data_IF_676597040235
#
_entry.id   IF_676597040235
#
_cell.length_a   1.000
_cell.length_b   1.000
_cell.length_c   1.000
_cell.angle_alpha   90.00
_cell.angle_beta   90.00
_cell.angle_gamma   90.00
#
_symmetry.space_group_name_H-M   'P 1'
#
loop_
_entity.id
_entity.type
_entity.pdbx_description
1 polymer ?
#
# COMPACT_ATOMS: atom_id res chain seq x y z
N UNK A 1 -10.55 -4.81 28.72
CA UNK A 1 -11.11 -4.92 27.05
C UNK A 1 -10.17 -3.49 26.46
N UNK A 2 -9.25 -3.71 26.32
CA UNK A 2 -8.57 -3.17 25.26
C UNK A 2 -8.97 -2.96 23.57
N UNK A 3 -9.20 -2.24 23.26
CA UNK A 3 -9.44 -2.48 21.70
C UNK A 3 -9.05 -0.95 20.87
N UNK A 4 -7.74 -1.03 19.97
CA UNK A 4 -7.84 -0.17 19.24
C UNK A 4 -9.35 0.37 18.69
N UNK A 5 -10.59 -0.37 18.14
CA UNK A 5 -11.71 0.56 18.06
C UNK A 5 -12.10 1.59 19.31
N UNK A 6 -11.87 1.18 20.60
CA UNK A 6 -12.44 1.75 21.36
C UNK A 6 -12.20 2.96 21.46
N UNK A 7 -10.48 2.79 21.54
CA UNK A 7 -9.76 4.09 21.84
C UNK A 7 -10.12 5.51 20.69
N UNK A 8 -10.69 5.05 19.50
CA UNK A 8 -10.81 5.32 18.16
C UNK A 8 -12.26 6.01 18.21
N UNK A 9 -13.48 4.96 18.51
CA UNK A 9 -14.93 6.09 19.47
C UNK A 9 -14.56 6.99 20.37
N UNK A 10 -13.93 6.91 21.30
CA UNK A 10 -13.56 7.64 22.56
C UNK A 10 -13.17 9.38 21.80
N UNK A 11 -12.15 8.95 20.51
CA UNK A 11 -11.31 10.08 19.62
C UNK A 11 -12.37 10.70 19.37
N UNK A 12 -13.27 10.26 18.26
CA UNK A 12 -14.37 10.24 17.44
C UNK A 12 -15.57 11.26 18.47
N UNK A 13 -15.70 10.33 19.47
CA UNK A 13 -16.91 11.23 20.24
C UNK A 13 -16.15 12.89 21.13
N UNK A 14 -14.89 12.77 20.37
CA UNK A 14 -14.55 14.67 21.15
C UNK A 14 -14.97 15.43 20.48
N UNK A 15 -15.05 15.08 18.66
CA UNK A 15 -15.04 16.08 17.76
C UNK A 15 -16.86 15.99 16.41
N UNK A 16 -17.30 15.04 17.36
CA UNK A 16 -17.83 13.94 16.46
C UNK A 16 -18.66 13.96 15.07
N UNK A 17 -18.63 15.98 15.11
CA UNK A 17 -19.52 15.91 13.39
C UNK A 17 -18.68 16.46 12.70
N UNK A 18 -17.48 17.33 13.01
CA UNK A 18 -16.73 17.78 12.07
C UNK A 18 -15.68 17.08 11.03
N UNK A 19 -15.39 16.38 12.09
CA UNK A 19 -14.26 14.74 11.50
C UNK A 19 -14.85 13.92 11.02
N UNK A 20 -16.36 13.44 11.12
CA UNK A 20 -17.08 12.40 10.17
C UNK A 20 -17.76 13.21 8.67
N UNK A 21 -17.93 14.55 8.77
CA UNK A 21 -18.06 15.29 7.44
C UNK A 21 -17.14 15.42 6.94
N UNK A 22 -15.89 16.11 7.66
CA UNK A 22 -14.44 15.73 6.65
C UNK A 22 -14.30 14.40 6.20
N UNK A 23 -14.31 13.11 6.96
CA UNK A 23 -14.42 12.11 6.08
C UNK A 23 -14.99 11.78 5.02
N UNK A 24 -16.29 12.15 5.33
CA UNK A 24 -17.24 11.24 4.45
C UNK A 24 -17.19 12.32 2.76
N UNK A 25 -16.70 13.84 3.25
CA UNK A 25 -16.51 14.50 2.36
C UNK A 25 -15.26 14.03 0.83
N UNK A 26 -14.06 13.26 2.33
CA UNK A 26 -13.29 13.07 1.34
C UNK A 26 -13.28 11.68 0.52
N UNK A 27 -14.31 10.40 1.51
CA UNK A 27 -14.19 9.28 0.46
C UNK A 27 -15.14 9.50 -0.19
N UNK A 28 -16.06 10.61 -0.70
CA UNK A 28 -16.69 10.55 -1.78
C UNK A 28 -15.79 11.55 -3.04
N UNK A 29 -14.58 11.97 -2.72
CA UNK A 29 -14.15 12.89 -3.66
C UNK A 29 -12.70 12.10 -4.02
N UNK A 30 -12.58 10.73 -3.55
CA UNK A 30 -10.73 10.43 -3.42
C UNK A 30 -11.10 8.97 -4.45
N UNK A 31 -12.18 9.13 -4.60
CA UNK A 31 -11.93 7.65 -6.08
C UNK A 31 -12.06 8.36 -6.77
N UNK A 32 -12.29 9.32 -7.85
CA UNK A 32 -12.25 10.16 -8.40
C UNK A 32 -10.88 10.71 -8.97
N UNK A 33 -10.25 11.17 -7.69
CA UNK A 33 -9.07 11.64 -7.95
C UNK A 33 -7.68 10.39 -7.94
N UNK A 34 -7.97 9.55 -7.27
CA UNK A 34 -7.43 7.97 -7.18
C UNK A 34 -7.29 7.40 -8.53
N UNK A 35 -8.44 7.82 -9.38
CA UNK A 35 -8.76 6.70 -10.62
C UNK A 35 -7.59 7.88 -11.64
N UNK A 36 -6.88 8.77 -10.89
CA UNK A 36 -6.04 9.53 -11.96
C UNK A 36 -4.31 9.09 -12.16
N UNK A 37 -4.38 7.88 -10.94
CA UNK A 37 -3.15 7.48 -10.51
C UNK A 37 -2.92 6.18 -11.61
N UNK A 38 -1.59 5.97 -11.89
CA UNK A 38 -1.05 4.78 -12.97
C UNK A 38 0.01 4.50 -12.54
N UNK A 39 -0.22 3.07 -12.20
CA UNK A 39 1.63 2.08 -12.06
C UNK A 39 2.25 2.00 -13.65
N UNK A 40 3.06 2.97 -13.22
CA UNK A 40 3.74 2.75 -14.71
C UNK A 40 5.20 1.69 -14.77
N UNK A 41 5.42 1.45 -13.93
CA UNK A 41 6.75 0.61 -13.63
C UNK A 41 6.74 -0.52 -12.16
N UNK A 42 7.01 -1.79 -12.58
CA UNK A 42 7.38 -2.63 -11.28
C UNK A 42 8.70 -3.07 -11.52
N UNK A 43 9.56 -2.79 -10.63
CA UNK A 43 10.81 -3.63 -10.70
C UNK A 43 11.07 -4.51 -9.31
N UNK A 44 11.02 -5.41 -9.60
CA UNK A 44 11.72 -6.44 -8.51
C UNK A 44 12.69 -7.64 -8.36
N UNK A 45 13.73 -7.15 -7.55
CA UNK A 45 14.76 -7.86 -7.68
C UNK A 45 15.01 -8.81 -6.85
N UNK A 46 15.78 -9.98 -6.63
CA UNK A 46 15.76 -11.14 -6.00
C UNK A 46 14.55 -12.57 -5.97
N UNK A 47 13.91 -11.89 -7.10
CA UNK A 47 13.22 -13.16 -7.45
C UNK A 47 13.71 -13.60 -9.20
N UNK A 48 13.73 -14.75 -8.84
CA UNK A 48 13.93 -15.32 -10.20
C UNK A 48 12.94 -17.25 -10.33
N UNK A 49 12.05 -17.06 -11.70
CA UNK A 49 11.17 -17.73 -12.42
C UNK A 49 10.53 -17.89 -10.80
N UNK A 50 9.74 -16.96 -10.08
CA UNK A 50 8.78 -17.42 -9.09
C UNK A 50 9.32 -17.79 -7.54
N UNK A 51 11.13 -17.79 -7.78
CA UNK A 51 11.37 -18.00 -6.49
C UNK A 51 12.42 -17.42 -5.78
N UNK A 52 11.87 -16.97 -4.43
CA UNK A 52 13.02 -15.92 -4.01
C UNK A 52 14.20 -16.93 -3.97
N UNK A 53 15.39 -15.97 -4.22
CA UNK A 53 16.49 -16.57 -4.33
C UNK A 53 17.48 -16.43 -2.94
N UNK A 54 18.50 -17.42 -2.70
CA UNK A 54 18.84 -18.05 -1.71
C UNK A 54 20.00 -17.01 -0.48
N UNK A 55 20.03 -15.78 -1.09
CA UNK A 55 20.37 -14.30 -0.20
C UNK A 55 19.00 -13.81 0.69
N UNK A 56 17.40 -14.06 -0.27
CA UNK A 56 16.45 -13.59 1.03
C UNK A 56 16.08 -12.54 0.41
N UNK A 57 16.99 -11.16 -0.36
CA UNK A 57 17.30 -9.52 -0.10
C UNK A 57 15.95 -9.68 -1.58
N UNK A 58 14.83 -8.93 -1.21
CA UNK A 58 14.23 -8.30 -1.93
C UNK A 58 14.68 -7.03 -2.10
N UNK A 59 14.24 -6.41 -3.19
CA UNK A 59 14.49 -4.63 -3.55
C UNK A 59 13.18 -4.31 -4.72
N UNK A 60 12.15 -3.36 -4.00
CA UNK A 60 11.30 -3.18 -4.71
C UNK A 60 11.42 -2.05 -5.08
N UNK A 61 11.00 -1.61 -6.72
CA UNK A 61 10.93 -0.22 -7.00
C UNK A 61 9.38 -0.50 -7.52
N UNK A 62 8.92 0.91 -7.51
CA UNK A 62 7.58 1.71 -8.22
C UNK A 62 7.69 3.03 -9.07
N UNK A 63 7.27 2.70 -10.23
CA UNK A 63 7.31 4.28 -10.99
C UNK A 63 5.69 4.32 -11.15
N UNK A 64 5.37 5.41 -9.95
CA UNK A 64 4.09 5.61 -9.93
C UNK A 64 3.84 7.07 -10.48
N UNK A 65 2.62 7.14 -11.58
CA UNK A 65 2.25 8.64 -11.63
C UNK A 65 1.09 8.50 -10.75
N UNK A 66 1.41 9.93 -10.34
CA UNK A 66 0.18 10.09 -8.84
C UNK A 66 -0.97 11.01 -9.10
N UNK A 67 -0.98 11.34 -11.01
CA UNK A 67 -1.97 12.47 -11.57
C UNK A 67 -2.66 13.38 -10.31
N UNK A 68 -4.00 13.11 -9.81
CA UNK A 68 -4.47 14.48 -9.11
C UNK A 68 -4.36 14.44 -7.67
N UNK A 69 -2.98 12.76 -6.80
CA UNK A 69 -3.22 12.81 -5.73
C UNK A 69 -1.90 13.25 -5.50
N UNK A 70 -1.69 14.12 -4.07
CA UNK A 70 -0.30 13.93 -3.57
C UNK A 70 0.08 12.87 -2.71
N UNK A 71 1.38 12.51 -2.64
CA UNK A 71 2.35 11.54 -2.09
C UNK A 71 2.15 10.91 -0.70
N UNK A 72 1.30 12.02 0.17
CA UNK A 72 1.35 11.65 1.27
C UNK A 72 -0.20 11.03 1.19
N UNK A 73 -1.30 11.06 0.38
CA UNK A 73 -2.46 10.71 -0.11
C UNK A 73 -2.42 9.45 -0.46
N UNK A 74 -1.49 8.65 -0.90
CA UNK A 74 -1.18 7.19 -1.46
C UNK A 74 -0.12 6.40 -0.12
N UNK A 75 -0.90 4.95 -0.58
CA UNK A 75 0.01 4.19 0.08
C UNK A 75 0.18 2.75 -0.51
N UNK A 76 1.63 2.63 -0.67
CA UNK A 76 2.08 1.46 -1.58
C UNK A 76 2.41 0.79 -1.25
N UNK A 77 1.87 -0.73 -1.27
CA UNK A 77 2.47 -1.82 -0.47
C UNK A 77 2.75 -3.07 -1.42
N UNK A 78 3.74 -3.72 -1.20
CA UNK A 78 4.44 -5.20 -2.26
C UNK A 78 3.39 -6.18 -0.69
N UNK A 79 2.74 -6.87 -1.87
CA UNK A 79 2.02 -7.90 -0.72
C UNK A 79 2.65 -9.68 -0.84
N UNK A 80 3.03 -10.03 0.05
CA UNK A 80 3.61 -11.45 -0.24
C UNK A 80 2.94 -12.55 0.48
N UNK A 81 2.90 -13.78 -0.11
CA UNK A 81 2.22 -14.97 0.47
C UNK A 81 2.99 -16.21 -0.04
N UNK A 82 3.32 -16.55 0.67
CA UNK A 82 4.35 -18.35 0.73
C UNK A 82 3.46 -19.28 0.13
N UNK A 83 4.04 -19.44 -1.18
CA UNK A 83 2.82 -21.23 -1.79
C UNK A 83 3.19 -22.34 -0.85
N UNK A 84 2.34 -23.00 -0.52
CA UNK A 84 2.32 -24.36 -0.29
C UNK A 84 2.55 -24.45 1.14
N UNK A 85 2.05 -23.14 1.66
CA UNK A 85 1.82 -23.57 3.50
C UNK A 85 0.67 -24.18 3.66
N UNK A 86 0.80 -24.96 4.64
CA UNK A 86 -0.64 -26.26 4.99
C UNK A 86 -1.96 -25.06 5.62
N UNK A 87 -1.67 -24.24 5.14
CA UNK A 87 -2.53 -23.45 5.64
C UNK A 87 -3.73 -22.72 4.49
N UNK A 88 -5.09 -23.01 4.79
CA UNK A 88 -6.32 -22.55 3.87
C UNK A 88 -6.10 -21.07 3.67
N UNK A 89 -5.34 -20.24 4.27
CA UNK A 89 -5.15 -19.21 4.25
C UNK A 89 -4.00 -18.41 4.89
N UNK A 90 -3.12 -18.43 4.03
CA UNK A 90 -1.62 -17.92 4.70
C UNK A 90 -1.35 -16.66 4.62
N UNK A 91 -0.99 -16.05 5.94
CA UNK A 91 -1.33 -14.73 6.14
C UNK A 91 -0.32 -13.93 5.34
N UNK A 92 -0.53 -12.61 4.82
CA UNK A 92 0.66 -12.16 3.81
C UNK A 92 1.57 -11.17 4.50
N UNK A 93 2.54 -11.47 3.68
CA UNK A 93 3.52 -10.41 4.51
C UNK A 93 3.56 -9.06 3.81
N UNK A 94 3.27 -7.72 4.62
CA UNK A 94 2.78 -6.76 4.24
C UNK A 94 4.37 -5.66 3.97
N UNK A 95 4.47 -5.21 2.93
CA UNK A 95 5.99 -4.17 2.94
C UNK A 95 5.48 -3.01 2.54
N UNK A 96 5.64 -1.81 3.24
CA UNK A 96 5.38 -0.52 2.72
C UNK A 96 6.71 -0.15 2.03
N UNK A 97 6.12 0.48 1.01
CA UNK A 97 6.99 1.03 0.10
C UNK A 97 7.13 2.29 0.61
N UNK A 98 7.92 3.43 0.33
CA UNK A 98 8.56 4.70 0.91
C UNK A 98 8.92 5.17 -0.73
N UNK A 99 8.54 6.60 -0.53
CA UNK A 99 8.51 7.62 -1.80
C UNK A 99 10.20 8.26 -1.59
N UNK A 100 10.95 7.99 -2.59
CA UNK A 100 11.94 8.59 -1.99
C UNK A 100 12.66 9.83 -3.03
N UNK A 101 11.76 9.82 -4.55
CA UNK A 101 12.10 11.69 -4.69
C UNK A 101 10.66 11.28 -5.80
N UNK A 102 10.63 12.86 -6.52
CA UNK A 102 9.95 12.79 -7.96
C UNK A 102 10.86 12.47 -9.01
N UNK A 103 10.81 11.80 -10.19
CA UNK A 103 11.20 11.46 -11.14
C UNK A 103 11.54 12.49 -11.88
N UNK A 104 12.88 13.41 -12.18
CA UNK A 104 12.72 14.96 -12.38
C UNK A 104 12.49 14.51 -14.01
N UNK A 105 12.40 13.74 -14.41
CA UNK A 105 12.04 13.41 -16.16
C UNK A 105 10.39 13.61 -16.49
N UNK A 106 9.65 13.06 -15.16
CA UNK A 106 8.47 13.14 -15.64
C UNK A 106 7.55 14.22 -14.25
N UNK A 107 7.03 15.07 -14.68
CA UNK A 107 6.08 15.76 -13.21
C UNK A 107 4.95 14.88 -13.39
N UNK A 108 4.87 14.46 -12.08
CA UNK A 108 3.83 13.87 -11.29
C UNK A 108 4.14 12.35 -11.36
N UNK A 109 5.53 11.70 -12.05
CA UNK A 109 5.39 10.70 -11.63
C UNK A 109 6.58 10.58 -10.29
N UNK A 110 6.96 9.53 -9.42
CA UNK A 110 7.37 9.56 -8.13
C UNK A 110 7.90 7.99 -8.17
N UNK A 111 8.93 7.98 -7.41
CA UNK A 111 9.68 6.61 -7.12
C UNK A 111 9.48 6.35 -5.57
N UNK A 112 9.04 4.86 -5.71
CA UNK A 112 8.67 4.40 -4.18
C UNK A 112 9.82 3.24 -4.09
N UNK A 113 10.30 3.00 -3.18
CA UNK A 113 11.13 1.81 -3.02
C UNK A 113 11.01 0.97 -1.85
N UNK A 114 11.70 -0.12 -1.63
CA UNK A 114 11.73 -0.92 0.01
C UNK A 114 12.54 -1.82 -0.66
N UNK A 115 13.29 -2.14 0.69
CA UNK A 115 14.17 -3.34 0.46
C UNK A 115 13.48 -4.58 1.74
N UNK A 116 13.52 -5.61 1.81
CA UNK A 116 12.82 -6.41 2.60
C UNK A 116 13.67 -8.10 2.52
N UNK A 117 13.87 -8.24 3.84
CA UNK A 117 14.92 -9.63 3.98
C UNK A 117 13.79 -10.85 4.27
N UNK A 118 13.95 -11.65 3.48
CA UNK A 118 13.03 -13.15 3.88
C UNK A 118 13.91 -13.75 4.81
N UNK A 119 13.59 -14.82 5.53
CA UNK A 119 13.82 -15.90 6.39
C UNK A 119 14.01 -17.03 5.60
N UNK A 120 13.36 -17.53 4.67
CA UNK A 120 12.78 -18.13 4.22
C UNK A 120 12.75 -18.51 2.28
N UNK A 121 13.34 -19.41 2.07
CA UNK A 121 13.40 -19.45 0.58
C UNK A 121 12.40 -20.68 0.44
N UNK A 122 11.33 -19.94 -1.06
CA UNK A 122 10.45 -20.78 -1.88
C UNK A 122 9.97 -19.97 -2.53
N UNK A 123 8.62 -20.66 -3.11
CA UNK A 123 7.97 -20.12 -3.88
C UNK A 123 6.92 -19.49 -3.87
N UNK A 124 6.71 -17.92 -4.38
CA UNK A 124 5.76 -16.96 -3.42
C UNK A 124 4.70 -16.45 -4.45
N UNK A 125 3.65 -15.98 -3.97
CA UNK A 125 2.69 -14.95 -4.85
C UNK A 125 3.10 -13.95 -4.23
N UNK A 126 3.26 -12.56 -5.31
CA UNK A 126 3.43 -11.25 -5.00
C UNK A 126 2.47 -10.36 -5.70
N UNK A 127 2.56 -9.40 -5.54
CA UNK A 127 1.66 -8.14 -6.10
C UNK A 127 1.85 -6.81 -5.29
N UNK A 128 1.75 -5.72 -6.13
CA UNK A 128 1.72 -4.17 -5.21
C UNK A 128 0.68 -4.04 -5.51
N UNK A 129 -0.17 -3.17 -4.12
CA UNK A 129 -1.14 -2.72 -4.42
C UNK A 129 -0.58 -1.12 -3.58
N UNK A 130 -1.72 -0.12 -4.49
CA UNK A 130 -1.57 1.32 -4.12
C UNK A 130 -3.01 1.30 -4.18
N UNK A 131 -3.06 1.99 -2.73
CA UNK A 131 -4.62 2.73 -2.57
C UNK A 131 -4.06 3.92 -1.50
N UNK A 132 -5.24 4.96 -1.68
CA UNK A 132 -5.59 6.19 -0.76
C UNK A 132 -5.08 6.03 0.22
N UNK A 133 -4.61 6.78 0.68
CA UNK A 133 -3.99 6.88 2.29
C UNK A 133 -4.82 8.06 3.22
N UNK A 134 -5.30 7.72 4.34
CA UNK A 134 -5.84 8.75 5.21
C UNK A 134 -5.53 8.39 6.53
N UNK A 135 -5.31 9.11 7.36
CA UNK A 135 -4.59 9.03 8.86
C UNK A 135 -5.76 8.63 9.64
N UNK A 136 -7.39 9.33 9.44
CA UNK A 136 -8.72 9.13 10.26
C UNK A 136 -9.50 7.20 9.48
N UNK A 137 -8.62 6.56 8.24
CA UNK A 137 -9.47 5.45 8.21
C UNK A 137 -8.83 4.27 9.20
N UNK A 138 -9.78 3.48 9.61
CA UNK A 138 -9.36 2.47 10.60
C UNK A 138 -8.65 1.15 9.52
N UNK A 139 -9.02 0.94 8.52
CA UNK A 139 -8.16 0.23 7.37
C UNK A 139 -8.26 1.04 6.47
N UNK A 140 -6.78 1.06 5.29
CA UNK A 140 -6.68 2.19 4.83
C UNK A 140 -7.97 1.18 3.34
N UNK A 141 -8.21 -0.04 3.06
CA UNK A 141 -9.03 -0.70 2.53
C UNK A 141 -10.36 -0.22 2.88
N UNK A 142 -10.49 0.14 3.60
CA UNK A 142 -11.99 0.95 3.99
C UNK A 142 -12.59 2.09 2.68
N UNK A 143 -11.34 2.93 1.98
CA UNK A 143 -11.51 3.63 0.85
C UNK A 143 -12.15 2.87 -0.14
N UNK A 144 -12.40 1.63 -0.80
CA UNK A 144 -13.10 0.38 -1.26
C UNK A 144 -12.27 1.00 -2.88
N UNK A 145 -11.09 1.43 -2.93
CA UNK A 145 -10.00 1.75 -4.38
C UNK A 145 -9.10 1.18 -4.10
N UNK A 146 -8.12 0.62 -4.65
CA UNK A 146 -7.18 -0.35 -4.89
C UNK A 146 -6.77 -0.51 -6.20
N UNK A 147 -5.47 -0.12 -6.70
CA UNK A 147 -4.76 -0.55 -8.02
C UNK A 147 -3.66 -1.62 -7.76
N UNK A 148 -3.75 -2.94 -8.38
CA UNK A 148 -3.47 -3.88 -7.94
C UNK A 148 -2.20 -4.22 -9.51
N UNK A 149 -1.13 -4.43 -9.25
CA UNK A 149 0.09 -4.31 -10.54
C UNK A 149 0.89 -5.27 -10.21
#
# INVERSE_FOLDING_TARGET
LYSPAVLRNEQLMRNECADLKTMIAWQQMIAERFNTVKIKAIFINGVKNGKITSNGLLRIKLLLYVGKMTVNELRVEFVLIKNGSHQLAPEPTIINLHCIESDSRETGALNYISEYQLDNTGFYTYGIRVMPYNNMLFRQQDAKVVYWG
#
